data_IF_136005394107
#
_entry.id   IF_136005394107
#
_cell.length_a   1.000
_cell.length_b   1.000
_cell.length_c   1.000
_cell.angle_alpha   90.00
_cell.angle_beta   90.00
_cell.angle_gamma   90.00
#
_symmetry.space_group_name_H-M   'P 1'
#
loop_
_entity.id
_entity.type
_entity.pdbx_description
1 polymer ?
#
# COMPACT_ATOMS: atom_id res chain seq x y z
N UNK A 1 -9.58 9.04 -6.88
CA UNK A 1 -9.34 10.11 -6.10
C UNK A 1 -8.19 8.88 -5.39
N UNK A 2 -6.79 8.75 -5.42
CA UNK A 2 -6.02 7.94 -4.36
C UNK A 2 -5.50 8.83 -2.98
N UNK A 3 -6.44 8.46 -2.37
CA UNK A 3 -5.88 9.46 -1.03
C UNK A 3 -5.24 8.72 -0.03
N UNK A 4 -4.24 7.78 -0.33
CA UNK A 4 -3.22 7.28 0.57
C UNK A 4 -2.16 7.94 0.57
N UNK A 5 -1.55 8.50 0.20
CA UNK A 5 -0.52 9.67 0.37
C UNK A 5 -0.63 11.07 0.88
N UNK A 6 -1.68 11.66 1.52
CA UNK A 6 -2.59 13.21 2.31
C UNK A 6 -1.56 14.21 1.83
N UNK A 7 -0.02 13.27 2.16
CA UNK A 7 1.05 14.69 2.03
C UNK A 7 2.03 14.01 1.78
N UNK A 8 1.93 14.02 0.30
CA UNK A 8 3.68 13.89 -0.37
C UNK A 8 4.53 14.51 0.25
N UNK A 9 5.03 15.92 0.28
CA UNK A 9 5.74 16.82 0.66
C UNK A 9 6.24 16.23 2.12
N UNK A 10 5.21 15.83 2.67
CA UNK A 10 5.35 15.84 4.11
C UNK A 10 6.91 14.22 4.53
N UNK A 11 6.09 13.53 3.57
CA UNK A 11 6.03 11.63 3.02
C UNK A 11 7.82 12.00 2.41
N UNK A 12 7.94 12.91 1.59
CA UNK A 12 9.43 13.47 0.84
C UNK A 12 10.80 13.65 2.11
N UNK A 13 10.09 14.75 2.75
CA UNK A 13 10.89 14.74 4.08
C UNK A 13 11.38 14.06 5.22
N UNK A 14 10.67 12.92 5.20
CA UNK A 14 10.77 11.62 6.63
C UNK A 14 11.20 10.83 5.97
N UNK A 15 11.22 10.71 4.57
CA UNK A 15 11.93 9.79 3.67
C UNK A 15 13.51 9.91 3.43
N UNK A 16 13.69 11.17 3.74
CA UNK A 16 14.97 11.93 3.75
C UNK A 16 15.56 12.26 2.43
N UNK A 17 14.12 12.22 0.99
CA UNK A 17 14.44 12.65 0.11
C UNK A 17 14.37 14.19 -0.48
N UNK A 18 14.38 15.10 0.38
CA UNK A 18 14.39 16.56 0.04
C UNK A 18 15.79 17.07 -0.96
N UNK A 19 16.93 15.90 -0.74
CA UNK A 19 18.19 16.68 -1.42
C UNK A 19 18.11 15.52 -2.50
N UNK A 20 17.30 14.78 -2.98
CA UNK A 20 17.37 14.16 -4.72
C UNK A 20 16.68 14.98 -5.48
N UNK A 21 17.20 14.98 -6.53
CA UNK A 21 16.17 15.61 -7.77
C UNK A 21 15.04 14.67 -7.92
N UNK A 22 13.78 15.72 -8.28
CA UNK A 22 12.50 15.39 -8.32
C UNK A 22 12.13 14.17 -9.36
N UNK A 23 12.68 13.69 -10.29
CA UNK A 23 12.70 12.78 -10.98
C UNK A 23 12.71 11.45 -10.36
N UNK A 24 13.72 11.67 -9.32
CA UNK A 24 14.28 10.33 -8.25
C UNK A 24 13.21 10.06 -7.66
N UNK A 25 12.53 11.23 -6.33
CA UNK A 25 11.80 11.68 -5.64
C UNK A 25 10.57 10.40 -6.22
N UNK A 26 9.70 10.65 -7.48
CA UNK A 26 8.43 10.34 -7.67
C UNK A 26 8.91 8.95 -8.07
N UNK A 27 10.39 8.60 -8.18
CA UNK A 27 10.83 6.97 -8.64
C UNK A 27 10.67 6.17 -7.61
N UNK A 28 10.97 6.62 -5.97
CA UNK A 28 11.16 6.29 -5.18
C UNK A 28 9.51 6.38 -4.80
N UNK A 29 8.85 7.23 -4.32
CA UNK A 29 7.55 7.48 -4.24
C UNK A 29 6.64 6.27 -5.29
N UNK A 30 7.06 6.18 -5.92
CA UNK A 30 6.15 5.41 -7.53
C UNK A 30 6.39 3.94 -6.32
N UNK A 31 7.97 3.25 -6.44
CA UNK A 31 7.94 2.15 -5.77
C UNK A 31 7.57 1.33 -4.45
N UNK A 32 7.37 2.44 -3.84
CA UNK A 32 7.07 3.12 -2.22
C UNK A 32 5.33 2.32 -2.38
N UNK A 33 4.74 3.28 -3.27
CA UNK A 33 3.45 3.00 -3.41
C UNK A 33 3.08 1.12 -4.02
N UNK A 34 3.46 1.06 -5.28
CA UNK A 34 3.78 -0.68 -5.20
C UNK A 34 3.84 -1.32 -4.28
N UNK A 35 4.87 -1.10 -3.47
CA UNK A 35 5.37 -2.19 -2.33
C UNK A 35 4.16 -1.81 -1.31
N UNK A 36 3.61 -0.84 -1.06
CA UNK A 36 2.31 -0.31 -0.31
C UNK A 36 1.38 -1.60 -0.55
N UNK A 37 0.79 -1.26 -1.73
CA UNK A 37 -0.64 -1.77 -2.43
C UNK A 37 -0.34 -3.20 -2.46
N UNK A 38 0.69 -3.78 -3.16
CA UNK A 38 0.89 -5.00 -3.49
C UNK A 38 0.81 -5.97 -1.81
N UNK A 39 1.91 -5.46 -0.83
CA UNK A 39 1.57 -5.83 0.69
C UNK A 39 0.03 -5.39 0.95
N UNK A 40 -1.05 -4.80 0.48
CA UNK A 40 -2.18 -4.22 1.24
C UNK A 40 -3.10 -5.48 0.88
N UNK A 41 -3.05 -5.58 -0.68
CA UNK A 41 -3.62 -7.03 -1.40
C UNK A 41 -3.60 -8.21 -0.77
N UNK A 42 -1.95 -8.73 -0.63
CA UNK A 42 -1.81 -9.84 0.08
C UNK A 42 -2.40 -10.18 1.46
N UNK A 43 -2.29 -9.33 2.33
CA UNK A 43 -2.80 -8.96 3.82
C UNK A 43 -3.88 -8.95 3.75
N UNK A 44 -4.98 -8.24 2.57
CA UNK A 44 -6.44 -8.66 2.73
C UNK A 44 -6.61 -10.25 2.49
N UNK A 45 -5.58 -10.45 1.12
CA UNK A 45 -5.81 -11.86 0.79
C UNK A 45 -6.07 -13.20 1.91
N UNK A 46 -5.02 -12.92 3.07
CA UNK A 46 -4.66 -13.85 3.91
C UNK A 46 -5.76 -13.80 4.91
N UNK A 47 -6.83 -12.93 4.70
CA UNK A 47 -7.44 -12.59 5.87
C UNK A 47 -8.85 -13.07 5.56
N UNK A 48 -8.87 -13.10 4.32
CA UNK A 48 -10.39 -13.39 3.49
C UNK A 48 -10.30 -15.47 3.29
N UNK A 49 -11.69 -15.87 3.61
CA UNK A 49 -12.06 -17.67 2.97
C UNK A 49 -11.31 -17.68 1.72
N UNK A 50 -11.16 -19.16 1.60
CA UNK A 50 -10.75 -19.52 0.16
C UNK A 50 -11.86 -19.02 -1.16
N UNK A 51 -13.06 -19.42 -0.59
CA UNK A 51 -14.33 -18.92 -0.54
C UNK A 51 -14.41 -17.55 -1.58
N UNK A 52 -13.82 -16.78 -0.37
CA UNK A 52 -14.14 -15.14 -0.25
C UNK A 52 -12.93 -14.82 -1.03
N UNK A 53 -11.73 -15.35 -1.40
CA UNK A 53 -10.83 -15.19 -2.58
C UNK A 53 -11.07 -14.92 -3.57
N UNK A 54 -12.25 -16.15 -4.07
CA UNK A 54 -12.75 -16.96 -5.71
C UNK A 54 -13.50 -14.96 -5.71
N UNK A 55 -14.55 -15.00 -4.62
CA UNK A 55 -15.79 -13.89 -4.71
C UNK A 55 -14.93 -12.39 -5.39
N UNK A 56 -13.98 -12.01 -4.06
CA UNK A 56 -13.16 -11.06 -4.02
C UNK A 56 -12.36 -10.81 -5.61
N UNK A 57 -11.59 -11.89 -6.29
CA UNK A 57 -10.74 -12.13 -7.60
C UNK A 57 -12.02 -11.45 -8.65
N UNK A 58 -13.43 -12.36 -8.55
CA UNK A 58 -14.33 -12.32 -9.85
C UNK A 58 -14.64 -10.51 -9.92
N UNK A 59 -15.25 -9.83 -8.46
CA UNK A 59 -15.57 -8.66 -8.75
C UNK A 59 -14.43 -8.05 -9.04
N UNK A 60 -13.03 -7.72 -8.66
CA UNK A 60 -11.97 -7.20 -9.67
C UNK A 60 -11.52 -7.46 -11.06
N UNK A 61 -11.92 -8.68 -11.69
CA UNK A 61 -11.99 -9.20 -12.89
C UNK A 61 -12.95 -8.75 -13.60
N UNK A 62 -14.47 -8.59 -13.26
CA UNK A 62 -15.34 -7.39 -13.85
C UNK A 62 -15.21 -6.08 -13.84
N UNK A 63 -14.19 -5.65 -13.29
CA UNK A 63 -13.94 -4.02 -13.04
C UNK A 63 -15.11 -3.54 -11.78
N UNK A 64 -15.43 -4.48 -10.64
CA UNK A 64 -16.50 -3.94 -9.92
C UNK A 64 -15.94 -3.31 -8.74
N UNK A 65 -14.76 -2.13 -8.81
CA UNK A 65 -13.89 -1.98 -7.60
C UNK A 65 -14.35 -1.81 -6.47
N UNK A 66 -15.69 -1.15 -6.54
CA UNK A 66 -16.56 0.11 -5.28
C UNK A 66 -16.77 -1.83 -4.59
N UNK A 67 -17.53 -2.78 -5.35
CA UNK A 67 -18.30 -3.65 -5.01
C UNK A 67 -17.29 -4.62 -4.02
N UNK A 68 -16.04 -4.69 -4.89
CA UNK A 68 -14.94 -5.40 -4.41
C UNK A 68 -14.44 -4.90 -2.93
N UNK A 69 -14.37 -3.80 -2.88
CA UNK A 69 -13.99 -2.33 -1.98
C UNK A 69 -15.20 -2.82 -0.76
N UNK A 70 -16.21 -2.58 -1.00
CA UNK A 70 -17.14 -3.13 0.07
C UNK A 70 -17.41 -4.52 0.39
N UNK A 71 -17.25 -5.13 -0.18
CA UNK A 71 -17.08 -7.07 0.11
C UNK A 71 -15.94 -6.83 1.14
N UNK A 72 -14.30 -6.48 0.90
CA UNK A 72 -13.40 -6.64 1.87
C UNK A 72 -13.59 -5.64 3.08
N UNK A 73 -14.31 -4.54 3.09
CA UNK A 73 -14.65 -3.66 4.42
C UNK A 73 -15.68 -4.77 5.28
N UNK A 74 -16.42 -5.58 4.97
CA UNK A 74 -17.07 -6.58 5.43
C UNK A 74 -17.19 -7.74 5.55
N UNK A 75 -15.97 -8.30 4.93
CA UNK A 75 -15.26 -9.11 5.72
C UNK A 75 -14.17 -9.29 6.63
N UNK A 76 -13.31 -8.07 6.64
CA UNK A 76 -12.52 -7.45 7.24
C UNK A 76 -12.83 -6.38 7.99
N UNK A 77 -13.08 -6.83 9.79
CA UNK A 77 -13.82 -5.36 10.73
C UNK A 77 -12.35 -4.61 11.05
N UNK A 78 -10.99 -5.00 11.04
CA UNK A 78 -10.00 -4.38 11.59
C UNK A 78 -9.71 -3.78 10.09
N UNK A 79 -9.80 -3.98 8.44
CA UNK A 79 -8.90 -3.40 7.50
C UNK A 79 -8.47 -1.94 7.55
N UNK A 80 -9.11 -0.85 8.00
CA UNK A 80 -8.18 0.25 8.49
C UNK A 80 -7.01 -0.03 9.27
N UNK A 81 -7.13 -0.41 10.39
CA UNK A 81 -6.32 -0.90 11.47
C UNK A 81 -4.56 -1.56 10.17
N UNK A 82 -5.45 -2.81 9.68
CA UNK A 82 -4.32 -4.02 9.19
C UNK A 82 -3.82 -2.73 7.80
N UNK A 83 -4.48 -1.55 7.15
CA UNK A 83 -3.82 -0.76 6.22
C UNK A 83 -2.42 -0.03 6.61
N UNK A 84 -3.40 0.56 7.92
CA UNK A 84 -2.34 1.68 8.48
C UNK A 84 -1.02 0.73 8.74
N UNK A 85 -0.95 -0.30 9.68
CA UNK A 85 0.27 -1.18 10.04
C UNK A 85 0.65 -1.82 8.53
N UNK A 86 0.56 -2.30 7.61
CA UNK A 86 0.97 -2.45 6.63
C UNK A 86 1.89 -1.65 5.72
N UNK A 87 0.67 -0.29 5.91
CA UNK A 87 1.50 1.04 5.27
C UNK A 87 3.42 1.46 6.38
N UNK A 88 2.92 0.95 7.67
CA UNK A 88 4.21 1.78 7.95
C UNK A 88 5.10 0.76 8.38
N UNK A 89 4.74 -0.71 8.11
CA UNK A 89 5.78 -1.62 8.09
C UNK A 89 6.59 -1.34 6.73
N UNK A 90 6.17 -1.16 5.59
CA UNK A 90 6.58 -1.00 4.18
C UNK A 90 7.00 0.25 4.50
N UNK A 91 6.83 1.24 5.04
CA UNK A 91 8.04 2.40 4.94
C UNK A 91 9.20 2.11 5.74
N UNK A 92 8.81 1.30 6.85
CA UNK A 92 10.22 1.50 7.59
C UNK A 92 11.36 0.40 6.97
N UNK A 93 10.50 -0.56 6.40
CA UNK A 93 11.46 -1.23 5.55
C UNK A 93 11.92 -0.65 4.23
N UNK A 94 10.99 0.05 3.63
CA UNK A 94 11.77 0.93 2.57
C UNK A 94 13.19 1.61 3.00
N UNK A 95 13.36 1.98 4.54
CA UNK A 95 13.99 3.31 4.55
C UNK A 95 15.27 2.47 4.97
N UNK A 96 15.02 1.29 5.89
CA UNK A 96 16.22 0.01 6.14
C UNK A 96 16.73 -0.28 5.18
N UNK A 97 16.44 -0.75 3.85
CA UNK A 97 16.75 -0.95 2.43
C UNK A 97 17.96 -0.06 2.13
N UNK A 98 17.07 1.08 1.97
CA UNK A 98 17.71 2.33 1.28
C UNK A 98 19.23 2.45 2.30
N UNK A 99 19.08 2.75 3.61
CA UNK A 99 20.28 3.14 4.09
C UNK A 99 21.23 2.20 4.50
N UNK A 100 20.90 0.71 3.71
CA UNK A 100 22.16 -0.53 3.58
C UNK A 100 22.93 -0.64 2.46
N UNK A 101 21.94 0.15 1.45
CA UNK A 101 22.44 0.54 -0.05
C UNK A 101 23.42 1.74 0.05
N UNK A 102 23.57 2.59 1.32
CA UNK A 102 24.34 3.58 0.91
C UNK A 102 25.52 3.72 2.27
N UNK A 103 25.85 2.37 2.85
CA UNK A 103 26.67 1.74 3.70
C UNK A 103 27.65 1.04 3.15
#
# INVERSE_FOLDING_TARGET
MSTFLADIPQLIKELGFTSLPNDKQADYLSRLEEIISSRINVAVLERLSEEGHTYFISLVEQGRDDDALAYVQNQISDLTDLVKQVTKQAIEDFLFLRKKEQS
#
